data_IF_638007061536
#
_entry.id   IF_638007061536
#
_cell.length_a   1.000
_cell.length_b   1.000
_cell.length_c   1.000
_cell.angle_alpha   90.00
_cell.angle_beta   90.00
_cell.angle_gamma   90.00
#
_symmetry.space_group_name_H-M   'P 1'
#
loop_
_entity.id
_entity.type
_entity.pdbx_description
1 polymer ?
#
# COMPACT_ATOMS: atom_id res chain seq x y z
N UNK A 1 -0.61 -4.67 24.25
CA UNK A 1 0.00 -5.43 22.99
C UNK A 1 -0.81 -4.43 21.56
N UNK A 2 -0.68 -4.24 20.61
CA UNK A 2 -1.58 -3.81 19.40
C UNK A 2 -1.82 -2.03 19.85
N UNK A 3 -1.49 -1.18 20.43
CA UNK A 3 -1.27 -0.24 20.86
C UNK A 3 -1.42 0.81 19.72
N UNK A 4 -0.85 0.73 18.49
CA UNK A 4 -0.64 1.33 17.24
C UNK A 4 -1.86 1.10 16.46
N UNK A 5 -3.04 0.04 16.35
CA UNK A 5 -3.60 -0.14 15.75
C UNK A 5 -5.22 0.10 15.90
N UNK A 6 -5.03 1.35 15.89
CA UNK A 6 -6.54 1.90 16.02
C UNK A 6 -7.81 1.31 15.64
N UNK A 7 -8.95 1.75 16.00
CA UNK A 7 -10.51 1.25 15.79
C UNK A 7 -10.76 -0.26 14.79
N UNK A 8 -9.88 -1.44 15.15
CA UNK A 8 -9.99 -2.45 14.70
C UNK A 8 -10.67 -3.44 15.66
N UNK A 9 -11.99 -3.76 15.56
CA UNK A 9 -12.47 -4.98 16.34
C UNK A 9 -11.76 -6.30 16.81
N UNK A 10 -11.18 -6.65 15.27
CA UNK A 10 -10.77 -7.98 15.29
C UNK A 10 -9.70 -8.18 16.13
N UNK A 11 -8.98 -7.24 16.90
CA UNK A 11 -7.85 -6.83 17.70
C UNK A 11 -7.83 -7.58 18.84
N UNK A 12 -9.38 -7.58 19.52
CA UNK A 12 -9.46 -7.90 20.63
C UNK A 12 -9.27 -9.34 20.12
N UNK A 13 -10.32 -10.23 19.37
CA UNK A 13 -9.92 -11.55 19.60
C UNK A 13 -8.49 -11.90 19.09
N UNK A 14 -7.73 -11.52 18.68
CA UNK A 14 -6.26 -11.61 18.27
C UNK A 14 -5.54 -11.30 19.43
N UNK A 15 -5.59 -10.41 20.27
CA UNK A 15 -4.98 -10.44 21.81
C UNK A 15 -5.13 -11.72 22.62
N UNK A 16 -6.77 -12.09 22.78
CA UNK A 16 -7.19 -12.86 23.80
C UNK A 16 -6.58 -14.76 22.98
N UNK A 17 -6.49 -14.80 21.60
CA UNK A 17 -5.76 -16.28 21.11
C UNK A 17 -3.90 -15.78 21.86
N UNK A 18 -3.69 -14.90 21.59
CA UNK A 18 -2.11 -14.61 21.76
C UNK A 18 -1.93 -14.80 23.40
N UNK A 19 -2.84 -14.13 24.12
CA UNK A 19 -2.74 -14.71 25.86
C UNK A 19 -2.58 -16.31 25.82
N UNK A 20 -3.89 -16.47 25.21
CA UNK A 20 -3.74 -17.85 25.83
C UNK A 20 -3.23 -19.18 25.02
N UNK A 21 -2.42 -18.68 24.06
CA UNK A 21 -1.46 -19.61 23.64
C UNK A 21 -2.17 -20.31 21.75
N UNK A 22 -3.48 -20.13 22.08
CA UNK A 22 -4.69 -20.26 20.93
C UNK A 22 -4.45 -19.63 19.25
N UNK A 23 -2.82 -19.16 19.03
CA UNK A 23 -2.88 -18.63 17.80
C UNK A 23 -2.77 -19.75 16.94
N UNK A 24 -3.69 -19.78 15.58
CA UNK A 24 -3.50 -21.41 14.42
C UNK A 24 -2.10 -20.39 13.40
N UNK A 25 -1.57 -21.90 13.55
CA UNK A 25 -0.42 -21.58 12.72
C UNK A 25 -0.42 -20.95 11.30
N UNK A 26 -1.27 -20.78 10.41
CA UNK A 26 -2.00 -19.61 9.41
C UNK A 26 -2.92 -18.55 9.47
N UNK A 27 -2.32 -17.41 9.46
CA UNK A 27 -3.76 -16.13 9.45
C UNK A 27 -3.50 -15.83 7.99
N UNK A 28 -4.51 -15.60 8.02
CA UNK A 28 -5.11 -13.88 6.95
C UNK A 28 -5.71 -12.95 7.81
N UNK A 29 -4.85 -11.80 7.28
CA UNK A 29 -5.68 -10.38 7.45
C UNK A 29 -6.36 -9.96 6.58
N UNK A 30 -7.75 -9.91 6.29
CA UNK A 30 -8.19 -8.89 5.12
C UNK A 30 -9.02 -7.92 5.63
N UNK A 31 -9.02 -7.02 4.68
CA UNK A 31 -9.33 -5.75 4.72
C UNK A 31 -9.17 -5.06 3.61
N UNK A 32 -9.78 -3.47 3.90
CA UNK A 32 -9.51 -2.41 3.06
C UNK A 32 -7.88 -1.76 3.28
N UNK A 33 -7.22 -1.18 2.31
CA UNK A 33 -6.23 -0.63 2.57
C UNK A 33 -6.00 0.76 3.67
N UNK A 34 -4.62 0.52 3.95
CA UNK A 34 -4.60 1.85 5.21
C UNK A 34 -5.04 1.17 6.72
N UNK A 35 -6.08 0.15 6.32
CA UNK A 35 -6.49 -0.31 8.03
C UNK A 35 -5.80 -1.03 9.14
N UNK A 36 -4.05 -1.07 8.85
CA UNK A 36 -3.53 -1.29 9.48
C UNK A 36 -2.78 -3.07 10.16
N UNK A 37 -3.16 -3.92 8.94
CA UNK A 37 -2.95 -5.32 8.92
C UNK A 37 -1.69 -5.65 8.82
N UNK A 38 -0.65 -5.17 8.25
CA UNK A 38 0.65 -5.14 8.16
C UNK A 38 1.49 -4.57 9.74
N UNK A 39 0.73 -3.88 10.23
CA UNK A 39 1.18 -3.49 11.89
C UNK A 39 0.42 -4.53 12.25
N UNK A 40 -0.72 -4.57 12.67
CA UNK A 40 -1.02 -5.52 12.84
C UNK A 40 -0.33 -7.30 12.82
N UNK A 41 0.26 -7.57 12.23
CA UNK A 41 1.20 -9.23 11.06
C UNK A 41 2.42 -8.49 12.38
N UNK A 42 3.26 -7.44 11.93
CA UNK A 42 4.53 -7.74 12.66
C UNK A 42 4.31 -7.34 14.47
N UNK A 43 3.26 -6.74 14.99
CA UNK A 43 3.39 -6.66 16.41
C UNK A 43 2.49 -8.21 16.74
N UNK A 44 1.90 -8.73 16.08
CA UNK A 44 1.33 -10.38 16.22
C UNK A 44 2.87 -11.23 16.16
N UNK A 45 3.99 -11.14 15.43
CA UNK A 45 5.20 -11.64 15.54
C UNK A 45 6.04 -11.07 16.66
N UNK A 46 6.09 -10.23 16.76
CA UNK A 46 6.80 -9.43 18.03
C UNK A 46 5.92 -10.56 19.27
N UNK A 47 4.76 -10.26 19.76
CA UNK A 47 4.31 -11.01 20.83
C UNK A 47 4.90 -12.44 20.86
N UNK A 48 4.59 -13.16 19.52
CA UNK A 48 4.74 -14.68 19.64
C UNK A 48 6.22 -14.91 19.62
N UNK A 49 7.23 -13.80 19.64
CA UNK A 49 8.91 -13.76 19.72
C UNK A 49 8.57 -13.50 21.18
N UNK A 50 8.01 -13.07 22.02
CA UNK A 50 8.14 -12.49 23.50
C UNK A 50 8.29 -12.96 24.22
N UNK A 51 9.44 -12.73 25.13
CA UNK A 51 10.16 -14.09 26.06
C UNK A 51 9.61 -13.47 27.50
N UNK A 52 9.14 -12.16 27.43
CA UNK A 52 8.37 -11.54 28.90
C UNK A 52 6.50 -11.43 28.50
N UNK A 53 6.50 -10.20 28.84
CA UNK A 53 5.01 -9.81 29.02
C UNK A 53 4.82 -9.63 27.57
N UNK A 54 4.87 -9.51 26.60
CA UNK A 54 4.42 -9.22 25.54
C UNK A 54 3.90 -7.86 25.56
N UNK A 55 3.78 -7.00 26.50
CA UNK A 55 3.19 -5.22 26.37
C UNK A 55 4.34 -4.56 24.97
N UNK A 56 3.33 -3.74 24.65
CA UNK A 56 4.25 -2.76 23.84
C UNK A 56 6.03 -1.84 24.36
N UNK A 57 5.16 -1.46 26.17
CA UNK A 57 6.65 -1.44 26.63
C UNK A 57 7.84 -2.45 26.57
N UNK A 58 7.30 -3.77 26.95
CA UNK A 58 8.55 -4.49 26.78
C UNK A 58 9.43 -4.24 26.13
N UNK A 59 10.91 -4.65 26.82
CA UNK A 59 12.41 -4.13 25.97
C UNK A 59 13.18 -5.50 26.04
N UNK A 60 12.42 -6.64 25.67
CA UNK A 60 13.52 -7.76 26.26
C UNK A 60 13.96 -7.80 24.79
N UNK A 61 15.20 -8.42 25.08
CA UNK A 61 16.22 -8.69 23.23
C UNK A 61 15.39 -8.89 21.92
N UNK A 62 14.22 -9.91 22.09
CA UNK A 62 13.27 -10.05 21.46
C UNK A 62 12.54 -8.88 20.71
N UNK A 63 11.44 -8.43 21.39
CA UNK A 63 11.25 -7.53 21.26
C UNK A 63 11.64 -6.16 20.57
N UNK A 64 12.51 -5.82 21.04
CA UNK A 64 13.67 -4.73 20.65
C UNK A 64 13.89 -5.30 19.31
N UNK A 65 14.58 -6.35 18.54
CA UNK A 65 14.61 -6.98 17.54
C UNK A 65 13.62 -6.63 16.50
N UNK A 66 12.47 -7.20 17.11
CA UNK A 66 11.07 -7.00 15.79
C UNK A 66 10.70 -6.07 16.09
N UNK A 67 10.75 -4.99 16.90
CA UNK A 67 10.21 -3.14 16.76
C UNK A 67 11.79 -2.62 15.49
N UNK A 68 12.87 -3.42 15.60
CA UNK A 68 13.65 -2.55 15.25
C UNK A 68 13.43 -3.83 13.77
N UNK A 69 12.84 -4.41 12.94
CA UNK A 69 12.25 -5.29 11.97
C UNK A 69 13.66 -6.37 11.58
N UNK A 70 14.86 -6.62 12.54
CA UNK A 70 16.06 -6.70 12.68
C UNK A 70 16.07 -8.67 13.46
N UNK A 71 14.64 -8.67 13.79
CA UNK A 71 15.13 -10.16 14.07
C UNK A 71 14.99 -11.07 13.24
N UNK A 72 16.05 -12.09 13.23
CA UNK A 72 16.46 -13.32 12.91
C UNK A 72 15.26 -14.04 11.81
N UNK A 73 14.30 -14.57 13.09
CA UNK A 73 13.04 -15.46 12.97
C UNK A 73 12.35 -14.75 12.47
N UNK A 74 12.14 -13.61 11.89
CA UNK A 74 11.05 -12.52 11.42
C UNK A 74 11.58 -12.44 9.83
N UNK A 75 11.13 -12.89 8.21
CA UNK A 75 10.73 -12.91 6.89
C UNK A 75 9.67 -12.16 6.57
N UNK A 76 9.62 -11.01 5.62
CA UNK A 76 8.68 -10.14 5.20
C UNK A 76 8.63 -10.37 3.60
N UNK A 77 8.10 -10.97 3.00
CA UNK A 77 7.57 -11.39 1.42
C UNK A 77 6.29 -10.73 1.15
N UNK A 78 6.56 -10.03 -0.31
CA UNK A 78 5.34 -9.30 -0.66
C UNK A 78 5.95 -8.15 -1.71
N UNK A 79 5.05 -7.43 -2.38
CA UNK A 79 5.12 -6.72 -3.35
C UNK A 79 4.70 -5.29 -3.15
N UNK A 80 3.90 -4.93 -1.94
CA UNK A 80 3.58 -3.70 -1.62
C UNK A 80 4.17 -2.39 -2.01
N UNK A 81 3.59 -1.54 -2.46
CA UNK A 81 4.44 -0.30 -2.61
C UNK A 81 4.43 0.56 -1.31
N UNK A 82 5.50 0.70 -0.80
CA UNK A 82 6.18 1.49 0.48
C UNK A 82 6.07 3.06 0.37
N UNK A 83 6.60 3.73 -0.69
CA UNK A 83 7.29 5.32 -0.97
C UNK A 83 6.31 5.78 -0.01
N UNK A 84 5.14 5.85 -0.13
CA UNK A 84 4.60 6.73 0.23
C UNK A 84 4.13 7.15 1.45
N UNK A 85 3.76 5.76 2.36
CA UNK A 85 4.15 5.60 3.85
C UNK A 85 6.08 5.98 4.17
N UNK A 86 6.75 5.77 3.37
CA UNK A 86 8.18 5.96 3.37
C UNK A 86 8.59 7.75 3.81
N UNK A 87 7.56 8.84 2.98
CA UNK A 87 7.63 10.06 2.58
C UNK A 87 7.06 10.60 3.51
N UNK A 88 5.57 9.94 4.08
CA UNK A 88 4.62 10.34 5.08
C UNK A 88 5.36 10.22 6.53
N UNK A 89 6.40 9.07 7.05
CA UNK A 89 7.37 9.51 7.68
C UNK A 89 8.17 10.08 7.84
N UNK A 90 9.23 10.31 6.20
CA UNK A 90 9.87 11.62 6.31
C UNK A 90 9.44 12.61 7.11
N UNK A 91 7.96 12.96 5.92
CA UNK A 91 7.62 14.26 7.00
C UNK A 91 7.42 14.45 8.11
N UNK A 92 7.21 13.40 9.35
CA UNK A 92 6.52 13.31 10.45
C UNK A 92 7.85 13.75 11.21
N UNK A 93 9.41 12.93 10.53
CA UNK A 93 10.41 13.46 11.12
C UNK A 93 10.86 14.49 11.39
N UNK A 94 10.66 15.38 10.37
CA UNK A 94 11.14 16.61 9.60
C UNK A 94 10.36 17.33 10.24
N UNK A 95 9.06 17.50 10.57
CA UNK A 95 8.24 18.17 10.93
C UNK A 95 8.04 17.88 12.79
N UNK A 96 8.21 16.93 13.40
CA UNK A 96 7.43 16.72 14.77
C UNK A 96 9.15 16.76 15.30
N UNK A 97 10.38 16.53 14.70
CA UNK A 97 11.56 16.00 15.24
C UNK A 97 11.77 15.75 16.85
N UNK A 98 10.78 14.56 16.99
CA UNK A 98 11.01 13.37 17.95
C UNK A 98 11.73 12.32 17.75
N UNK A 99 11.98 11.46 19.13
CA UNK A 99 12.60 10.03 18.68
C UNK A 99 11.23 8.77 18.29
N UNK A 100 10.50 9.38 18.38
CA UNK A 100 8.87 8.57 18.15
C UNK A 100 8.61 8.66 16.46
N UNK A 101 9.17 9.89 15.91
CA UNK A 101 8.98 10.23 14.54
C UNK A 101 10.09 9.46 13.74
N UNK A 102 11.15 9.59 14.35
CA UNK A 102 12.44 8.86 13.95
C UNK A 102 12.55 7.66 13.76
N UNK A 103 12.04 6.66 14.92
CA UNK A 103 11.74 5.40 14.97
C UNK A 103 10.10 4.84 13.65
N UNK A 104 9.52 6.21 13.79
CA UNK A 104 8.47 5.96 12.34
C UNK A 104 8.93 5.52 11.21
N UNK A 105 10.12 6.64 10.80
CA UNK A 105 11.04 6.64 9.45
C UNK A 105 11.78 5.53 9.43
N UNK A 106 12.88 4.93 10.52
CA UNK A 106 13.42 3.96 10.29
C UNK A 106 13.17 2.46 9.89
N UNK A 107 11.89 2.35 10.42
CA UNK A 107 10.89 1.64 10.79
C UNK A 107 9.99 1.31 9.75
N UNK A 108 9.90 2.45 9.10
CA UNK A 108 9.07 2.61 7.53
C UNK A 108 10.15 2.34 6.30
N UNK A 109 11.31 3.02 6.33
CA UNK A 109 12.33 1.99 5.52
C UNK A 109 12.72 1.27 5.56
N UNK A 110 13.00 0.44 6.76
CA UNK A 110 13.12 -1.04 7.20
C UNK A 110 12.19 -2.30 6.72
N UNK A 111 11.34 -1.78 6.76
CA UNK A 111 9.72 -2.65 5.74
C UNK A 111 10.40 -2.57 4.62
N UNK A 112 10.47 -1.78 3.94
CA UNK A 112 11.17 -2.00 2.36
C UNK A 112 12.37 -2.81 2.12
N UNK A 113 13.76 -2.20 2.91
CA UNK A 113 14.66 -2.83 3.01
C UNK A 113 14.62 -4.39 3.46
N UNK A 114 13.74 -4.78 4.35
CA UNK A 114 13.07 -6.22 4.74
C UNK A 114 13.21 -7.37 3.66
N UNK A 115 12.23 -6.97 2.41
CA UNK A 115 11.94 -7.49 1.23
C UNK A 115 13.42 -7.95 0.60
N UNK A 116 14.03 -7.00 0.34
CA UNK A 116 15.43 -8.14 -0.13
C UNK A 116 16.27 -8.30 0.69
N UNK A 117 15.99 -8.97 1.79
CA UNK A 117 16.65 -10.20 2.90
C UNK A 117 17.35 -11.66 1.49
N UNK A 118 19.03 -11.68 1.72
CA UNK A 118 19.50 -12.58 1.18
C UNK A 118 19.02 -14.21 0.82
N UNK A 119 18.21 -14.22 1.79
CA UNK A 119 17.47 -15.71 2.32
C UNK A 119 15.98 -15.34 1.70
N UNK A 120 15.47 -14.64 0.45
CA UNK A 120 14.31 -14.30 -0.46
C UNK A 120 15.32 -14.30 -1.38
N UNK A 121 16.16 -14.09 -2.00
CA UNK A 121 16.49 -13.57 -3.30
C UNK A 121 17.84 -14.82 -3.67
N UNK A 122 17.53 -15.18 -5.20
CA UNK A 122 18.83 -15.93 -5.65
C UNK A 122 20.34 -14.64 -5.32
N UNK A 123 21.34 -15.35 -5.09
CA UNK A 123 22.40 -14.06 -5.42
C UNK A 123 22.89 -13.93 -6.90
N UNK A 124 22.82 -14.32 -7.82
CA UNK A 124 22.92 -13.76 -9.38
C UNK A 124 21.52 -13.23 -9.90
N UNK A 125 20.63 -13.03 -9.26
CA UNK A 125 19.26 -12.31 -9.67
C UNK A 125 19.26 -10.90 -10.10
N UNK A 126 18.86 -10.48 -11.35
CA UNK A 126 19.29 -9.91 -11.83
C UNK A 126 18.96 -8.22 -11.24
N UNK A 127 17.93 -8.57 -10.29
CA UNK A 127 17.42 -7.02 -9.69
C UNK A 127 17.54 -6.96 -8.28
N UNK A 128 18.34 -8.25 -7.33
CA UNK A 128 19.18 -8.00 -6.42
C UNK A 128 20.38 -7.78 -6.71
N UNK A 129 20.85 -7.98 -7.84
CA UNK A 129 22.60 -7.54 -8.14
C UNK A 129 22.65 -5.82 -7.94
N UNK A 130 20.87 -5.52 -8.89
CA UNK A 130 21.09 -3.94 -9.09
C UNK A 130 20.78 -3.34 -7.62
N UNK A 131 19.79 -4.05 -6.57
CA UNK A 131 19.58 -3.72 -5.25
C UNK A 131 20.61 -3.47 -4.95
N UNK A 132 21.62 -4.18 -4.38
CA UNK A 132 22.33 -4.55 -3.78
C UNK A 132 23.33 -3.22 -3.01
N UNK A 133 23.45 -1.99 -3.86
CA UNK A 133 24.68 -0.80 -3.95
C UNK A 133 23.32 -0.07 -2.93
N UNK A 134 21.99 0.00 -3.79
CA UNK A 134 21.36 0.91 -3.06
C UNK A 134 21.18 0.58 -1.24
N UNK A 135 20.48 -0.58 -1.41
CA UNK A 135 20.37 -1.08 -0.45
C UNK A 135 21.80 -0.89 0.32
N UNK A 136 22.88 -0.50 0.56
CA UNK A 136 24.06 -0.52 1.14
C UNK A 136 24.16 1.54 1.79
N UNK A 137 23.68 1.64 0.75
CA UNK A 137 23.87 3.50 0.58
C UNK A 137 22.60 3.49 1.19
N UNK A 138 21.75 3.06 2.01
CA UNK A 138 20.29 3.23 2.13
C UNK A 138 20.60 2.55 3.86
N UNK A 139 21.48 1.83 4.08
CA UNK A 139 21.69 1.06 5.56
C UNK A 139 23.19 2.03 5.92
N UNK A 140 23.78 2.68 5.07
CA UNK A 140 25.09 3.58 5.58
C UNK A 140 24.01 4.97 5.88
N UNK A 141 23.18 5.53 5.48
CA UNK A 141 22.44 6.35 5.70
C UNK A 141 21.73 6.57 6.67
N UNK A 142 20.94 5.37 7.12
CA UNK A 142 20.46 4.83 8.47
C UNK A 142 21.41 5.08 9.61
N UNK A 143 22.07 4.40 9.28
CA UNK A 143 22.99 4.20 10.68
C UNK A 143 23.70 5.63 10.98
N UNK A 144 24.06 6.31 9.99
CA UNK A 144 24.55 7.51 10.37
C UNK A 144 23.04 8.54 11.25
N UNK A 145 21.53 8.71 10.43
CA UNK A 145 20.66 9.30 11.00
C UNK A 145 20.43 8.87 12.34
N UNK A 146 20.37 7.54 12.71
CA UNK A 146 20.33 6.84 14.03
C UNK A 146 21.63 7.34 15.18
N UNK A 147 22.68 7.34 14.50
CA UNK A 147 23.80 8.01 15.27
C UNK A 147 23.75 9.01 15.76
N UNK A 148 23.81 10.27 14.90
CA UNK A 148 23.22 11.66 14.95
C UNK A 148 22.47 12.15 15.66
N UNK A 149 21.28 11.52 15.19
CA UNK A 149 20.16 11.94 16.33
C UNK A 149 19.40 11.11 17.25
N UNK A 150 19.77 10.40 18.10
CA UNK A 150 19.87 9.78 19.13
C UNK A 150 19.03 10.15 19.82
N UNK A 151 19.25 11.44 20.49
CA UNK A 151 18.59 12.53 21.25
C UNK A 151 17.97 13.61 20.26
N UNK A 152 16.71 13.80 20.24
CA UNK A 152 15.98 14.53 19.03
C UNK A 152 15.62 16.17 19.81
N UNK A 153 15.88 16.41 21.06
CA UNK A 153 15.76 17.34 21.93
C UNK A 153 16.53 18.87 21.69
N UNK A 154 16.18 19.65 20.88
CA UNK A 154 16.61 20.86 20.72
C UNK A 154 18.03 20.82 19.79
N UNK A 155 17.48 20.33 18.84
CA UNK A 155 18.36 20.26 17.50
C UNK A 155 18.21 21.88 16.55
N UNK A 156 19.80 22.29 16.45
CA UNK A 156 19.65 23.38 15.78
C UNK A 156 19.56 23.74 14.53
N UNK A 157 19.15 24.69 13.33
CA UNK A 157 18.66 25.34 12.95
C UNK A 157 19.68 24.80 11.41
N UNK A 158 21.13 24.28 11.79
CA UNK A 158 22.05 23.92 11.15
C UNK A 158 21.94 22.21 11.22
N UNK A 159 21.46 21.99 12.35
CA UNK A 159 21.42 20.25 12.33
C UNK A 159 19.96 19.59 11.87
N UNK A 160 19.07 20.80 11.58
CA UNK A 160 17.70 20.74 11.22
C UNK A 160 18.06 20.51 9.43
N UNK A 161 18.32 21.26 8.78
CA UNK A 161 18.90 21.64 7.54
C UNK A 161 20.02 19.99 6.98
N UNK A 162 20.41 19.20 8.04
CA UNK A 162 20.91 18.31 7.80
C UNK A 162 20.22 17.38 7.66
N UNK A 163 19.33 17.36 8.75
CA UNK A 163 18.27 15.64 8.78
C UNK A 163 17.10 15.61 7.71
N UNK A 164 16.84 17.13 7.04
CA UNK A 164 16.31 17.04 6.21
C UNK A 164 16.88 16.58 4.66
N UNK A 165 18.17 17.15 4.00
CA UNK A 165 18.97 16.41 3.34
C UNK A 165 19.13 14.70 3.54
N UNK A 166 19.41 14.35 4.80
CA UNK A 166 19.64 12.83 4.70
C UNK A 166 18.46 12.18 4.68
N UNK A 167 17.17 12.54 5.45
CA UNK A 167 16.14 12.33 5.33
C UNK A 167 15.44 12.18 3.84
N UNK A 168 16.08 13.38 2.97
CA UNK A 168 15.46 13.48 1.34
C UNK A 168 15.90 12.14 0.63
N UNK A 169 17.41 11.84 0.83
CA UNK A 169 18.36 11.24 0.64
C UNK A 169 17.80 9.48 0.50
N UNK A 170 17.88 9.57 1.76
CA UNK A 170 17.20 8.35 2.10
C UNK A 170 15.79 7.61 1.02
N UNK A 171 15.02 9.24 1.34
CA UNK A 171 13.53 8.46 0.58
C UNK A 171 13.76 8.33 -0.74
N UNK A 172 14.70 9.20 -1.41
CA UNK A 172 14.83 9.19 -2.61
C UNK A 172 15.75 7.72 -3.33
N UNK A 173 16.56 7.04 -2.35
CA UNK A 173 17.13 5.83 -2.54
C UNK A 173 15.82 4.81 -2.10
N UNK A 174 14.75 5.29 -1.23
CA UNK A 174 13.81 3.57 -1.00
C UNK A 174 13.13 3.92 -2.07
N UNK A 175 12.74 5.01 -3.02
CA UNK A 175 12.00 5.39 -3.95
C UNK A 175 12.81 4.52 -5.19
N UNK A 176 13.82 4.71 -5.72
CA UNK A 176 14.31 4.08 -6.50
C UNK A 176 14.54 2.62 -6.53
N UNK A 177 14.74 2.24 -5.05
CA UNK A 177 15.15 0.70 -4.93
C UNK A 177 13.29 0.35 -4.91
N UNK A 178 12.49 0.51 -4.40
CA UNK A 178 10.94 -0.22 -4.87
C UNK A 178 10.66 0.37 -6.07
N UNK A 179 11.28 0.97 -7.15
CA UNK A 179 10.51 1.47 -8.59
C UNK A 179 11.46 0.64 -9.24
N UNK A 180 13.17 0.21 -8.97
CA UNK A 180 13.37 -0.65 -10.31
C UNK A 180 13.92 -2.08 -9.80
N UNK A 181 14.02 -2.28 -8.82
CA UNK A 181 13.85 -3.52 -7.98
C UNK A 181 12.74 -4.71 -7.77
N UNK A 182 11.84 -4.11 -7.05
CA UNK A 182 10.89 -4.90 -7.03
C UNK A 182 10.23 -5.26 -7.60
N UNK A 183 9.63 -6.08 -7.28
CA UNK A 183 8.19 -7.37 -8.61
C UNK A 183 7.16 -6.57 -8.16
N UNK A 184 6.10 -6.82 -9.36
CA UNK A 184 4.66 -6.43 -9.19
C UNK A 184 3.67 -7.34 -8.63
N UNK A 185 4.23 -8.85 -8.66
CA UNK A 185 4.02 -10.01 -8.46
C UNK A 185 4.66 -11.12 -7.66
N UNK A 186 3.83 -11.04 -6.81
CA UNK A 186 5.22 -12.95 -5.86
C UNK A 186 5.87 -13.29 -6.50
N UNK A 187 6.96 -13.61 -6.83
CA UNK A 187 7.25 -14.87 -7.74
C UNK A 187 7.99 -16.22 -6.76
N UNK A 188 7.69 -17.59 -7.72
CA UNK A 188 7.64 -18.86 -6.89
C UNK A 188 9.28 -19.01 -6.23
N UNK A 189 10.17 -18.38 -6.80
CA UNK A 189 11.89 -18.36 -6.34
C UNK A 189 11.45 -17.66 -4.62
N UNK A 190 11.00 -16.83 -4.73
CA UNK A 190 11.05 -16.17 -2.95
C UNK A 190 10.55 -16.64 -2.42
N UNK A 191 8.98 -17.62 -3.04
CA UNK A 191 8.38 -18.44 -2.30
C UNK A 191 8.78 -19.45 -1.78
N UNK A 192 9.92 -20.49 -2.49
CA UNK A 192 10.04 -21.70 -2.58
C UNK A 192 11.32 -21.31 -1.31
N UNK A 193 12.63 -20.44 -1.66
CA UNK A 193 13.54 -19.62 -0.62
C UNK A 193 12.95 -19.26 1.21
N UNK A 194 11.85 -18.61 0.88
CA UNK A 194 10.66 -18.56 2.34
C UNK A 194 10.35 -19.51 2.61
N UNK A 195 9.76 -20.92 1.82
CA UNK A 195 9.51 -22.12 2.53
C UNK A 195 10.54 -22.80 2.79
N UNK A 196 11.59 -22.62 2.41
CA UNK A 196 13.00 -23.55 2.68
C UNK A 196 13.60 -23.10 4.21
N UNK A 197 13.38 -21.85 4.47
CA UNK A 197 13.97 -21.27 5.45
C UNK A 197 12.90 -21.41 6.55
N UNK A 198 11.90 -21.38 6.46
CA UNK A 198 10.98 -21.35 7.77
C UNK A 198 11.01 -22.96 7.95
N UNK A 199 11.53 -23.63 7.32
CA UNK A 199 11.48 -25.11 8.01
C UNK A 199 12.45 -25.23 8.63
N UNK A 200 13.63 -24.19 8.56
CA UNK A 200 15.12 -24.22 9.59
C UNK A 200 14.64 -24.48 11.02
N UNK A 201 15.32 -24.43 12.28
CA UNK A 201 15.23 -24.10 13.63
C UNK A 201 15.14 -22.88 13.64
N UNK A 202 14.16 -22.61 14.40
CA UNK A 202 14.14 -20.92 15.13
C UNK A 202 15.06 -20.49 16.07
N UNK A 203 15.93 -19.61 15.95
CA UNK A 203 16.80 -19.00 17.10
C UNK A 203 16.26 -18.89 18.46
N UNK A 204 15.06 -18.16 18.02
CA UNK A 204 13.71 -17.68 19.43
C UNK A 204 13.02 -19.01 19.31
N UNK A 205 11.67 -18.36 20.29
CA UNK A 205 10.18 -19.06 20.25
C UNK A 205 9.78 -19.85 19.11
N UNK A 206 9.86 -18.83 18.10
CA UNK A 206 8.86 -18.64 16.79
C UNK A 206 9.66 -18.09 15.85
N UNK A 207 9.08 -18.69 13.96
CA UNK A 207 9.70 -18.44 12.63
C UNK A 207 9.04 -18.00 12.65
N UNK A 208 8.68 -17.09 11.83
CA UNK A 208 7.31 -16.16 11.65
C UNK A 208 7.25 -14.94 9.97
N UNK A 209 6.79 -15.88 9.24
CA UNK A 209 6.87 -15.49 7.93
C UNK A 209 5.17 -14.56 7.13
N UNK A 210 5.54 -13.54 7.03
CA UNK A 210 4.88 -12.34 6.79
C UNK A 210 4.90 -12.06 5.18
N UNK A 211 3.64 -12.91 4.77
CA UNK A 211 3.66 -13.08 3.33
C UNK A 211 2.09 -11.33 3.07
N UNK A 212 2.60 -10.05 2.26
CA UNK A 212 1.86 -9.09 2.12
C UNK A 212 1.32 -9.44 0.63
N UNK A 213 0.00 -8.96 0.17
CA UNK A 213 -0.62 -9.02 -0.72
C UNK A 213 -0.87 -10.61 -1.24
N UNK A 214 -0.76 -11.28 -0.89
CA UNK A 214 -1.40 -12.82 -1.11
C UNK A 214 -2.14 -13.03 -2.14
N UNK A 215 -3.34 -12.79 -2.39
CA UNK A 215 -3.83 -11.67 -3.69
C UNK A 215 -3.29 -11.95 -5.06
N UNK A 216 -1.55 -11.43 -4.58
CA UNK A 216 -0.94 -11.16 -5.81
C UNK A 216 0.04 -12.12 -6.46
N UNK A 217 0.04 -12.88 -5.52
CA UNK A 217 0.93 -14.26 -5.67
C UNK A 217 0.68 -15.21 -6.83
N UNK A 218 1.52 -14.97 -7.86
CA UNK A 218 2.02 -15.96 -9.06
C UNK A 218 0.80 -17.75 -9.19
N UNK A 219 0.44 -18.33 -9.94
CA UNK A 219 -0.42 -19.66 -9.81
C UNK A 219 0.92 -20.37 -9.01
N UNK A 220 1.93 -20.64 -9.68
CA UNK A 220 3.34 -21.31 -9.42
C UNK A 220 3.71 -21.35 -8.19
N UNK A 221 3.82 -19.95 -7.69
CA UNK A 221 4.03 -19.61 -6.41
C UNK A 221 2.89 -19.96 -5.40
N UNK A 222 1.71 -19.59 -5.64
CA UNK A 222 0.33 -20.39 -4.38
C UNK A 222 0.51 -21.23 -4.54
N UNK A 223 1.14 -22.23 -5.55
CA UNK A 223 1.12 -24.05 -5.32
C UNK A 223 1.97 -24.25 -4.64
N UNK A 224 3.25 -23.45 -4.65
CA UNK A 224 4.21 -23.79 -3.86
C UNK A 224 4.34 -23.58 -2.40
N UNK A 225 3.50 -22.40 -2.53
CA UNK A 225 2.96 -22.17 -1.20
C UNK A 225 2.29 -22.87 -0.01
N UNK A 226 0.99 -23.49 -0.49
CA UNK A 226 0.13 -24.85 -0.57
C UNK A 226 1.10 -26.22 0.37
N UNK A 227 1.99 -26.71 -0.39
CA UNK A 227 2.50 -27.53 0.36
C UNK A 227 3.22 -27.22 1.49
N UNK A 228 3.47 -26.09 2.44
CA UNK A 228 4.17 -25.71 3.47
C UNK A 228 2.98 -25.64 4.36
N UNK A 229 1.68 -24.89 4.06
CA UNK A 229 0.59 -24.49 4.83
C UNK A 229 -0.19 -26.12 4.95
N UNK A 230 0.54 -27.03 4.70
CA UNK A 230 -0.10 -28.24 4.29
C UNK A 230 -0.08 -28.76 5.92
N UNK A 231 1.37 -28.96 5.66
CA UNK A 231 2.31 -29.22 6.71
C UNK A 231 3.12 -28.56 7.62
N UNK A 232 2.60 -27.07 8.28
CA UNK A 232 3.48 -26.41 8.66
C UNK A 232 4.58 -26.81 10.09
N UNK A 233 5.76 -26.47 10.09
CA UNK A 233 6.48 -26.54 11.37
C UNK A 233 5.86 -25.77 12.69
N UNK A 234 5.91 -27.12 13.98
CA UNK A 234 4.92 -26.47 14.68
C UNK A 234 5.71 -25.10 15.43
N UNK A 235 6.70 -24.85 15.02
CA UNK A 235 7.18 -23.17 15.52
C UNK A 235 6.98 -22.43 14.43
N UNK A 236 6.56 -22.89 13.26
CA UNK A 236 6.33 -21.67 12.35
C UNK A 236 4.67 -21.58 12.32
N UNK A 237 4.99 -19.79 11.89
CA UNK A 237 3.96 -18.88 11.97
C UNK A 237 3.63 -18.45 10.37
N UNK A 238 2.78 -18.68 9.89
CA UNK A 238 2.05 -17.67 8.92
C UNK A 238 1.44 -16.62 8.91
N UNK A 239 1.55 -15.45 8.64
CA UNK A 239 0.51 -14.30 7.97
C UNK A 239 0.47 -13.62 7.20
N UNK A 240 -0.76 -13.72 6.23
CA UNK A 240 -1.04 -13.18 5.08
C UNK A 240 -1.59 -11.90 5.31
N UNK A 241 -1.28 -10.82 4.76
CA UNK A 241 -2.25 -9.81 4.16
C UNK A 241 -2.79 -9.98 2.97
N UNK A 242 -4.29 -9.55 2.92
CA UNK A 242 -4.69 -9.16 1.65
C UNK A 242 -5.68 -7.67 1.65
N UNK A 243 -5.84 -7.17 0.58
CA UNK A 243 -7.02 -6.20 0.38
C UNK A 243 -8.15 -6.73 -0.17
N UNK A 244 -8.03 -7.86 -1.04
CA UNK A 244 -9.16 -8.53 -2.20
C UNK A 244 -9.33 -10.53 -1.50
N UNK A 245 -9.77 -10.07 -0.36
CA UNK A 245 -10.11 -11.57 0.18
C UNK A 245 -10.71 -12.89 -1.14
N UNK A 246 -11.68 -11.94 -2.04
CA UNK A 246 -12.12 -13.05 -2.54
C UNK A 246 -11.41 -12.73 -3.70
N UNK A 247 -9.92 -12.70 -3.95
CA UNK A 247 -8.88 -12.89 -5.20
C UNK A 247 -7.88 -14.12 -4.48
N UNK A 248 -8.22 -14.18 -2.95
CA UNK A 248 -7.23 -15.11 -2.56
C UNK A 248 -8.32 -16.96 -2.87
N UNK A 249 -6.84 -17.57 -3.48
CA UNK A 249 -7.95 -19.46 -4.08
C UNK A 249 -8.26 -19.53 -2.63
N UNK A 250 -9.66 -20.76 -2.96
CA UNK A 250 -10.10 -20.78 -2.07
C UNK A 250 -9.34 -22.56 -1.02
N UNK A 251 -8.33 -23.20 -1.94
CA UNK A 251 -6.99 -23.91 -1.47
C UNK A 251 -6.26 -23.35 -0.24
N UNK A 252 -6.37 -22.12 0.04
CA UNK A 252 -5.48 -20.84 0.85
C UNK A 252 -6.54 -20.56 1.91
N UNK A 253 -7.31 -20.11 1.46
CA UNK A 253 -9.12 -19.69 2.26
C UNK A 253 -9.39 -21.17 3.13
N UNK A 254 -9.27 -22.44 2.91
CA UNK A 254 -9.15 -23.56 3.59
C UNK A 254 -8.19 -23.94 4.46
N UNK A 255 -7.11 -23.15 4.71
CA UNK A 255 -5.80 -23.32 5.75
C UNK A 255 -5.77 -22.47 6.66
N UNK A 256 -6.16 -21.33 6.23
CA UNK A 256 -5.55 -19.89 6.92
C UNK A 256 -7.17 -19.35 7.69
N UNK A 257 -6.91 -18.82 9.18
CA UNK A 257 -7.91 -18.33 9.66
C UNK A 257 -8.27 -16.45 9.44
N UNK A 258 -9.31 -16.50 8.78
CA UNK A 258 -9.29 -15.12 8.46
C UNK A 258 -9.75 -14.20 9.53
N UNK A 259 -9.40 -13.56 9.47
CA UNK A 259 -9.35 -11.68 10.64
C UNK A 259 -9.72 -11.14 10.05
N UNK A 260 -10.76 -10.25 10.25
CA UNK A 260 -11.24 -9.23 9.22
C UNK A 260 -11.12 -7.92 9.79
N UNK A 261 -10.62 -7.21 8.76
CA UNK A 261 -10.11 -5.55 9.27
C UNK A 261 -11.24 -4.84 8.55
N UNK A 262 -11.51 -3.85 9.30
CA UNK A 262 -12.89 -2.96 8.90
C UNK A 262 -12.05 -1.71 8.30
N UNK A 263 -12.77 -0.90 7.57
CA UNK A 263 -12.54 0.35 7.24
C UNK A 263 -12.61 1.33 8.36
N UNK A 264 -11.69 2.06 8.95
CA UNK A 264 -12.09 2.79 10.20
C UNK A 264 -12.94 3.75 9.98
N UNK A 265 -13.46 4.49 11.45
CA UNK A 265 -14.40 5.43 10.99
C UNK A 265 -12.98 6.95 11.32
N UNK A 266 -13.89 8.20 10.45
CA UNK A 266 -12.90 9.31 10.07
C UNK A 266 -12.38 9.73 11.35
N UNK A 267 -13.10 9.47 12.94
CA UNK A 267 -12.32 10.05 14.19
C UNK A 267 -10.66 8.85 14.24
N UNK A 268 -11.23 7.89 14.07
CA UNK A 268 -9.76 6.39 13.87
C UNK A 268 -8.91 6.94 12.86
N UNK A 269 -9.32 7.58 11.75
CA UNK A 269 -8.42 7.35 10.62
C UNK A 269 -7.72 9.16 11.44
N UNK A 270 -8.30 9.91 11.49
CA UNK A 270 -7.71 11.23 11.94
C UNK A 270 -6.78 11.05 13.37
N UNK A 271 -6.98 10.79 14.35
CA UNK A 271 -6.29 9.85 15.58
C UNK A 271 -4.86 8.98 14.64
N UNK A 272 -5.06 8.10 13.65
CA UNK A 272 -4.24 7.60 13.38
C UNK A 272 -2.95 9.03 12.56
N UNK A 273 -3.55 9.67 11.90
CA UNK A 273 -2.75 10.86 11.13
C UNK A 273 -1.96 11.50 12.35
N UNK A 274 -2.77 12.07 13.08
CA UNK A 274 -2.26 12.83 14.35
C UNK A 274 -1.27 12.25 15.35
N UNK A 275 -1.20 10.89 16.07
CA UNK A 275 -0.79 9.89 16.69
C UNK A 275 0.25 9.79 16.09
N UNK A 276 0.18 8.49 14.52
CA UNK A 276 1.43 8.28 14.23
C UNK A 276 2.44 8.83 13.87
N UNK A 277 1.59 10.04 12.02
CA UNK A 277 2.78 10.60 11.56
C UNK A 277 2.54 11.81 12.08
N UNK A 278 2.01 12.54 13.19
CA UNK A 278 2.38 13.59 14.10
C UNK A 278 1.72 14.80 13.20
N UNK A 279 1.01 14.56 11.86
CA UNK A 279 0.64 15.51 10.92
C UNK A 279 -0.71 16.19 12.03
N UNK A 280 -0.98 17.51 12.51
CA UNK A 280 -2.21 17.99 13.06
C UNK A 280 -2.52 19.07 12.06
N UNK A 281 -1.83 19.25 11.30
CA UNK A 281 -1.83 20.53 10.38
C UNK A 281 -3.21 20.12 9.17
N UNK A 282 -2.69 18.81 8.64
CA UNK A 282 -3.03 17.88 7.64
C UNK A 282 -4.39 17.66 8.26
N UNK A 283 -4.97 17.29 9.63
CA UNK A 283 -6.36 17.23 9.93
C UNK A 283 -7.31 18.67 10.30
N UNK A 284 -6.29 19.75 10.54
CA UNK A 284 -6.78 21.41 10.66
C UNK A 284 -7.58 21.77 9.39
N UNK A 285 -6.36 21.73 8.77
CA UNK A 285 -6.91 22.01 7.12
C UNK A 285 -8.16 22.07 6.84
N UNK A 286 -8.41 20.63 6.81
CA UNK A 286 -10.12 20.30 6.86
C UNK A 286 -10.22 20.54 5.03
N UNK A 287 -10.28 19.21 4.46
CA UNK A 287 -10.71 19.52 3.09
C UNK A 287 -12.64 19.39 3.54
N UNK A 288 -12.84 21.09 2.91
CA UNK A 288 -14.24 20.95 3.33
C UNK A 288 -15.66 20.21 2.87
N UNK A 289 -14.83 19.20 2.42
CA UNK A 289 -16.38 18.53 2.22
C UNK A 289 -16.21 16.83 2.44
N UNK A 290 -14.90 15.92 2.49
CA UNK A 290 -14.77 14.96 2.71
C UNK A 290 -13.91 14.69 4.30
N UNK A 291 -14.47 12.97 4.98
CA UNK A 291 -13.92 13.09 5.26
C UNK A 291 -12.53 12.95 5.64
N UNK A 292 -11.68 13.15 6.76
CA UNK A 292 -10.07 12.51 6.78
C UNK A 292 -9.81 11.24 6.23
N UNK A 293 -9.13 10.73 5.37
CA UNK A 293 -8.42 9.48 5.46
C UNK A 293 -7.25 9.05 5.12
N UNK A 294 -6.78 8.07 5.93
CA UNK A 294 -5.75 7.78 5.93
C UNK A 294 -5.05 7.57 4.28
N UNK A 295 -5.68 7.21 3.56
CA UNK A 295 -5.17 6.94 1.86
C UNK A 295 -5.25 8.32 1.60
N UNK A 296 -6.16 9.59 1.73
CA UNK A 296 -5.76 10.55 0.96
C UNK A 296 -4.70 11.30 1.77
N UNK A 297 -4.13 11.53 3.02
CA UNK A 297 -3.18 11.53 3.36
C UNK A 297 -1.86 10.93 3.60
N UNK A 298 -1.99 10.25 2.68
CA UNK A 298 -0.72 9.30 1.75
C UNK A 298 -0.59 9.70 0.60
N UNK A 299 -1.62 9.70 0.12
CA UNK A 299 -1.71 10.26 -1.53
C UNK A 299 -1.32 11.84 -1.56
N UNK A 300 -1.40 12.77 -0.58
CA UNK A 300 -1.11 13.65 -0.71
C UNK A 300 0.67 13.87 -0.75
N UNK A 301 1.36 13.00 -0.51
CA UNK A 301 2.70 13.23 -1.13
C UNK A 301 3.31 12.37 -2.21
N UNK A 302 1.93 12.30 -3.23
CA UNK A 302 2.05 12.19 -4.41
C UNK A 302 2.67 13.42 -5.46
N UNK A 303 3.81 13.17 -6.16
CA UNK A 303 4.63 14.49 -6.88
C UNK A 303 3.31 15.29 -7.97
N UNK A 304 2.03 14.90 -7.65
CA UNK A 304 1.21 15.20 -8.42
C UNK A 304 -0.34 15.15 -7.33
N UNK A 305 -0.74 16.26 -7.40
CA UNK A 305 -2.11 16.81 -6.71
C UNK A 305 -2.98 15.94 -6.98
N UNK A 306 -4.13 15.21 -6.15
CA UNK A 306 -5.05 14.36 -6.59
C UNK A 306 -6.26 14.87 -7.44
N UNK A 307 -6.37 16.10 -7.21
CA UNK A 307 -7.32 17.53 -8.41
C UNK A 307 -7.17 17.31 -9.96
N UNK A 308 -5.31 16.77 -9.39
CA UNK A 308 -4.73 16.74 -11.22
C UNK A 308 -5.92 15.42 -11.83
N UNK A 309 -5.48 14.37 -10.76
CA UNK A 309 -6.00 13.03 -11.63
C UNK A 309 -7.80 13.05 -12.01
N UNK A 310 -8.21 13.94 -11.37
CA UNK A 310 -9.73 14.05 -11.23
C UNK A 310 -9.99 15.10 -12.63
N UNK A 311 -8.57 15.98 -12.76
CA UNK A 311 -8.71 16.83 -14.00
C UNK A 311 -8.53 16.43 -15.50
N UNK A 312 -7.56 15.23 -15.25
CA UNK A 312 -7.53 13.92 -16.48
C UNK A 312 -8.39 13.02 -16.60
N UNK A 313 -9.15 12.68 -15.44
CA UNK A 313 -10.55 12.07 -15.76
C UNK A 313 -11.72 13.16 -16.37
N UNK A 314 -11.98 14.02 -16.28
CA UNK A 314 -12.56 15.12 -16.78
C UNK A 314 -12.01 14.93 -17.97
N UNK A 315 -11.04 15.12 -18.62
CA UNK A 315 -10.42 15.27 -19.84
C UNK A 315 -10.58 13.88 -20.79
N UNK A 316 -10.52 12.98 -19.79
CA UNK A 316 -10.92 11.86 -20.96
C UNK A 316 -12.39 11.36 -20.63
N UNK A 317 -13.13 11.52 -19.92
CA UNK A 317 -14.66 11.62 -19.88
C UNK A 317 -14.80 12.56 -21.52
N UNK A 318 -14.36 13.81 -21.59
CA UNK A 318 -14.84 14.68 -22.54
C UNK A 318 -14.57 14.08 -24.47
N UNK A 319 -13.39 13.33 -24.13
CA UNK A 319 -12.78 13.15 -25.59
C UNK A 319 -13.51 11.47 -26.07
N UNK A 320 -14.09 10.93 -24.83
CA UNK A 320 -14.60 9.65 -25.04
C UNK A 320 -16.28 9.70 -25.48
N UNK A 321 -16.77 11.16 -24.90
CA UNK A 321 -17.97 11.55 -25.21
C UNK A 321 -18.09 12.12 -26.61
N UNK A 322 -17.38 13.19 -26.91
CA UNK A 322 -17.34 13.80 -28.09
C UNK A 322 -17.09 13.33 -29.35
N UNK A 323 -16.35 11.91 -29.01
CA UNK A 323 -16.08 11.05 -30.31
C UNK A 323 -17.69 9.87 -30.32
N UNK A 324 -18.47 10.13 -29.55
CA UNK A 324 -19.74 9.26 -29.18
C UNK A 324 -20.85 9.89 -30.35
N UNK A 325 -20.67 11.42 -30.81
CA UNK A 325 -21.17 12.06 -31.81
C UNK A 325 -22.98 12.00 -32.69
N UNK A 326 -23.74 10.41 -32.26
CA UNK A 326 -24.92 10.43 -32.70
C UNK A 326 -25.96 9.38 -31.35
N UNK A 327 -25.62 9.18 -30.35
CA UNK A 327 -27.08 8.88 -29.69
C UNK A 327 -26.85 9.97 -28.37
N UNK A 328 -27.79 11.24 -28.50
CA UNK A 328 -28.17 11.85 -27.36
C UNK A 328 -28.67 11.87 -25.95
N UNK A 329 -28.54 10.60 -25.93
CA UNK A 329 -29.76 9.80 -24.62
C UNK A 329 -28.79 9.16 -23.32
N UNK A 330 -27.66 8.88 -23.83
CA UNK A 330 -26.33 8.05 -22.92
C UNK A 330 -25.60 8.79 -22.24
N UNK A 331 -25.69 8.80 -20.86
CA UNK A 331 -25.07 9.68 -19.91
C UNK A 331 -25.16 11.06 -19.90
N UNK A 332 -26.24 11.22 -19.62
CA UNK A 332 -27.30 12.56 -19.97
C UNK A 332 -26.36 13.07 -18.13
N UNK A 333 -26.58 12.48 -16.84
CA UNK A 333 -25.97 12.57 -15.69
C UNK A 333 -24.62 12.95 -15.70
N UNK A 334 -23.88 12.20 -16.36
CA UNK A 334 -22.74 12.48 -16.44
C UNK A 334 -22.22 13.39 -16.92
N UNK A 335 -22.65 14.02 -18.25
CA UNK A 335 -22.54 15.18 -19.12
C UNK A 335 -22.85 16.59 -18.17
N UNK A 336 -24.09 16.47 -17.31
CA UNK A 336 -24.02 17.56 -16.40
C UNK A 336 -23.33 17.88 -15.25
N UNK A 337 -22.77 16.45 -14.78
CA UNK A 337 -21.85 16.41 -13.85
C UNK A 337 -20.19 17.48 -14.61
N UNK A 338 -20.22 16.99 -15.30
CA UNK A 338 -18.67 17.41 -16.25
C UNK A 338 -19.01 18.81 -16.67
N UNK A 339 -20.02 18.77 -16.95
CA UNK A 339 -20.39 20.68 -17.03
C UNK A 339 -20.31 21.29 -16.26
N UNK A 340 -20.54 21.16 -14.53
CA UNK A 340 -20.64 21.82 -13.41
C UNK A 340 -19.32 21.66 -13.16
N UNK A 341 -18.29 20.43 -13.27
CA UNK A 341 -17.04 20.70 -13.14
C UNK A 341 -16.15 21.48 -13.43
N UNK A 342 -16.95 21.76 -14.86
CA UNK A 342 -15.86 22.60 -15.87
C UNK A 342 -16.54 24.01 -16.05
N UNK A 343 -17.56 24.02 -15.19
CA UNK A 343 -17.59 25.28 -14.50
C UNK A 343 -16.90 26.11 -13.28
N UNK A 344 -16.66 25.25 -12.37
CA UNK A 344 -15.91 25.33 -11.47
C UNK A 344 -14.16 25.25 -11.72
N UNK A 345 -13.75 24.67 -12.46
CA UNK A 345 -13.07 24.17 -13.06
C UNK A 345 -12.46 24.86 -14.46
N UNK A 346 -12.25 25.55 -15.09
CA UNK A 346 -12.05 25.74 -16.37
C UNK A 346 -10.77 25.17 -17.26
N UNK A 347 -11.41 24.49 -18.54
CA UNK A 347 -10.14 23.52 -18.64
C UNK A 347 -9.00 24.19 -19.46
N UNK A 348 -7.88 23.85 -18.95
CA UNK A 348 -6.48 24.00 -19.38
C UNK A 348 -5.86 23.11 -20.76
N UNK A 349 -6.44 22.28 -21.05
CA UNK A 349 -6.46 21.42 -22.08
C UNK A 349 -7.33 21.20 -23.15
N UNK A 350 -7.30 20.87 -24.39
CA UNK A 350 -8.34 20.24 -25.47
C UNK A 350 -8.50 18.71 -25.17
N UNK A 351 -9.71 18.17 -24.86
CA UNK A 351 -9.57 16.97 -24.80
C UNK A 351 -9.12 15.56 -26.36
N UNK A 352 -7.87 15.31 -25.65
CA UNK A 352 -7.20 14.80 -26.45
C UNK A 352 -6.38 13.51 -25.53
N UNK A 353 -6.29 12.11 -26.02
CA UNK A 353 -5.76 10.94 -25.60
C UNK A 353 -4.35 11.36 -25.58
N UNK A 354 -3.62 12.20 -26.76
CA UNK A 354 -2.23 12.50 -26.35
C UNK A 354 -2.10 13.34 -25.44
N UNK A 355 -3.20 14.37 -24.77
CA UNK A 355 -2.79 15.25 -23.58
C UNK A 355 -2.86 14.69 -22.37
N UNK A 356 -3.72 13.26 -22.23
CA UNK A 356 -3.99 12.51 -21.19
C UNK A 356 -3.07 12.04 -20.69
N UNK A 357 -2.30 10.91 -22.01
CA UNK A 357 -0.91 10.59 -22.31
C UNK A 357 0.19 11.36 -21.53
N UNK A 358 0.02 12.73 -22.10
CA UNK A 358 1.48 13.40 -21.37
C UNK A 358 1.30 13.72 -20.02
N UNK A 359 -0.19 13.97 -19.54
CA UNK A 359 -0.28 13.85 -17.92
C UNK A 359 -0.04 12.86 -17.30
N UNK A 360 -0.16 11.33 -17.67
CA UNK A 360 0.10 10.17 -17.03
C UNK A 360 1.29 9.88 -17.12
N UNK A 361 2.42 10.58 -17.91
CA UNK A 361 3.95 10.25 -18.05
C UNK A 361 4.66 11.38 -16.93
N UNK A 362 4.61 12.05 -16.09
CA UNK A 362 5.25 12.57 -15.18
C UNK A 362 5.74 11.52 -14.55
N UNK A 363 5.29 10.66 -14.00
CA UNK A 363 5.23 9.62 -12.91
C UNK A 363 4.81 8.31 -13.13
N UNK A 364 5.60 7.51 -12.44
CA UNK A 364 5.71 5.65 -12.64
C UNK A 364 4.23 5.13 -13.44
N UNK A 365 4.22 4.56 -14.66
CA UNK A 365 3.03 4.16 -15.03
C UNK A 365 2.21 3.64 -14.50
N UNK A 366 2.00 3.10 -13.85
CA UNK A 366 1.17 1.69 -13.01
C UNK A 366 0.01 2.69 -12.27
N UNK A 367 1.15 2.61 -10.92
CA UNK A 367 0.05 3.73 -9.66
C UNK A 367 -0.56 4.90 -10.34
N UNK A 368 -0.04 5.93 -11.23
CA UNK A 368 -0.81 6.82 -12.06
C UNK A 368 -1.62 6.40 -12.43
N UNK A 369 -1.49 5.20 -13.41
CA UNK A 369 -2.51 4.95 -14.03
C UNK A 369 -4.20 4.11 -13.46
N UNK A 370 -3.58 3.85 -12.05
CA UNK A 370 -4.47 3.13 -11.41
C UNK A 370 -5.31 4.59 -10.50
N UNK A 371 -4.50 5.32 -10.22
CA UNK A 371 -5.18 6.37 -9.43
C UNK A 371 -6.76 7.41 -10.94
N UNK A 372 -5.53 7.71 -11.66
CA UNK A 372 -6.05 7.81 -13.05
C UNK A 372 -8.01 7.08 -13.09
N UNK A 373 -7.27 6.01 -13.70
CA UNK A 373 -9.05 5.21 -13.29
C UNK A 373 -9.53 5.13 -12.32
N UNK A 374 -8.84 5.45 -11.39
CA UNK A 374 -10.15 5.39 -9.90
C UNK A 374 -10.81 6.82 -10.03
N UNK A 375 -10.18 7.78 -10.47
CA UNK A 375 -11.05 9.24 -10.98
C UNK A 375 -12.05 9.24 -11.90
N UNK A 376 -11.53 7.91 -13.25
CA UNK A 376 -12.79 7.92 -14.09
C UNK A 376 -14.08 7.31 -13.80
N UNK A 377 -13.89 6.28 -12.46
CA UNK A 377 -14.99 5.53 -12.24
C UNK A 377 -15.82 6.42 -11.26
N UNK A 378 -15.17 7.50 -9.91
CA UNK A 378 -15.66 8.26 -9.25
C UNK A 378 -16.90 9.42 -10.15
N UNK A 379 -16.63 9.39 -11.60
CA UNK A 379 -17.58 10.47 -12.10
C UNK A 379 -18.83 9.72 -12.25
N UNK A 380 -18.45 8.28 -12.56
CA UNK A 380 -19.56 7.31 -12.59
C UNK A 380 -20.18 7.26 -11.76
N UNK A 381 -19.96 6.84 -10.83
CA UNK A 381 -20.03 6.60 -9.12
C UNK A 381 -21.44 7.83 -8.51
N UNK A 382 -20.95 8.64 -8.64
CA UNK A 382 -21.21 10.54 -8.59
C UNK A 382 -22.55 10.82 -9.45
N UNK A 383 -22.69 9.84 -10.71
CA UNK A 383 -23.29 9.91 -11.24
C UNK A 383 -24.47 9.11 -10.66
N UNK A 384 -24.55 7.79 -10.66
CA UNK A 384 -25.33 7.19 -10.46
C UNK A 384 -26.21 7.67 -8.44
N UNK A 385 -25.33 8.30 -7.98
CA UNK A 385 -25.65 8.65 -6.55
C UNK A 385 -26.53 9.68 -6.68
N UNK A 386 -26.73 10.54 -7.65
CA UNK A 386 -27.88 11.65 -7.55
C UNK A 386 -28.83 11.26 -7.39
N UNK A 387 -29.37 9.60 -8.05
CA UNK A 387 -30.95 9.15 -8.29
C UNK A 387 -31.67 9.49 -9.63
N UNK A 388 -31.28 10.05 -10.16
CA UNK A 388 -31.54 10.89 -11.29
C UNK A 388 -31.34 9.91 -12.71
N UNK A 389 -30.91 8.71 -12.70
CA UNK A 389 -30.07 7.77 -13.55
C UNK A 389 -31.77 7.29 -14.26
N UNK A 390 -32.06 7.04 -15.61
CA UNK A 390 -32.59 6.08 -15.62
C UNK A 390 -32.41 4.68 -15.84
N UNK A 391 -33.13 3.83 -15.95
CA UNK A 391 -32.25 2.07 -16.12
C UNK A 391 -31.56 2.27 -17.05
N UNK A 392 -31.81 2.69 -18.43
CA UNK A 392 -31.16 1.99 -19.42
C UNK A 392 -29.57 2.58 -18.97
N UNK A 393 -29.62 4.20 -18.48
CA UNK A 393 -28.11 4.70 -18.20
C UNK A 393 -27.36 4.15 -17.37
N UNK A 394 -28.25 3.40 -15.96
CA UNK A 394 -27.87 2.71 -15.18
C UNK A 394 -27.07 1.46 -16.08
N UNK A 395 -27.60 0.38 -16.47
CA UNK A 395 -27.01 -0.83 -17.76
C UNK A 395 -25.55 0.15 -18.51
N UNK A 396 -25.50 1.67 -18.77
CA UNK A 396 -24.41 1.57 -19.84
C UNK A 396 -23.76 1.93 -18.46
N UNK A 397 -23.99 2.85 -17.56
CA UNK A 397 -23.04 3.02 -16.02
C UNK A 397 -22.18 1.77 -15.90
N UNK A 398 -22.71 0.78 -15.32
CA UNK A 398 -22.20 -0.87 -15.22
C UNK A 398 -21.08 -0.86 -16.38
N UNK A 399 -21.71 -1.11 -17.68
CA UNK A 399 -20.44 -1.37 -18.46
C UNK A 399 -19.16 -0.77 -18.87
N UNK A 400 -19.40 0.85 -18.76
CA UNK A 400 -18.46 1.59 -18.99
C UNK A 400 -17.63 1.15 -17.64
N UNK A 401 -18.38 1.31 -16.24
CA UNK A 401 -17.73 0.76 -15.32
C UNK A 401 -16.40 -0.51 -15.34
N UNK A 402 -17.37 -2.20 -15.98
CA UNK A 402 -16.64 -3.08 -15.94
C UNK A 402 -15.90 -2.32 -16.82
N UNK A 403 -15.50 -2.22 -18.10
CA UNK A 403 -14.91 -1.85 -19.13
C UNK A 403 -13.35 -1.08 -18.39
N UNK A 404 -13.91 -0.13 -17.32
CA UNK A 404 -12.51 0.55 -16.98
C UNK A 404 -11.65 -1.11 -15.88
N UNK A 405 -12.58 -1.87 -15.18
CA UNK A 405 -12.33 -2.40 -13.78
C UNK A 405 -11.47 -3.26 -15.31
N UNK A 406 -11.67 -3.85 -16.55
CA UNK A 406 -10.83 -4.78 -17.16
C UNK A 406 -9.70 -3.67 -17.92
N UNK A 407 -9.74 -2.57 -17.47
CA UNK A 407 -8.49 -2.26 -18.05
C UNK A 407 -7.34 -1.63 -16.70
N UNK A 408 -8.50 -1.60 -15.72
CA UNK A 408 -7.32 -1.84 -14.65
C UNK A 408 -6.75 -3.34 -14.45
N UNK A 409 -7.44 -4.34 -14.45
CA UNK A 409 -6.99 -5.86 -14.30
C UNK A 409 -5.34 -5.98 -15.56
N UNK A 410 -6.35 -5.36 -16.29
CA UNK A 410 -4.97 -5.46 -17.74
C UNK A 410 -3.49 -4.86 -17.49
N UNK A 411 -3.80 -3.64 -17.03
CA UNK A 411 -2.59 -3.45 -16.15
C UNK A 411 -1.74 -3.84 -15.10
N UNK A 412 -2.75 -4.28 -13.76
CA UNK A 412 -2.03 -5.12 -12.49
C UNK A 412 -2.23 -6.09 -12.85
N UNK A 413 -2.57 -7.20 -13.58
CA UNK A 413 -2.73 -8.37 -13.22
C UNK A 413 -1.48 -9.14 -14.87
N UNK A 414 -2.32 -8.43 -15.85
CA UNK A 414 -1.84 -9.07 -17.49
C UNK A 414 -0.35 -8.49 -17.63
N UNK A 415 0.10 -7.11 -16.96
CA UNK A 415 1.09 -6.74 -17.61
C UNK A 415 0.84 -5.48 -18.35
N UNK A 416 0.04 -5.23 -18.73
CA UNK A 416 -0.23 -4.95 -20.45
C UNK A 416 0.66 -3.29 -20.01
N UNK A 417 0.86 -2.83 -21.06
CA UNK A 417 1.49 -1.49 -21.00
C UNK A 417 0.18 -0.46 -21.05
N UNK A 418 0.12 0.61 -19.89
CA UNK A 418 -1.10 1.51 -19.68
C UNK A 418 -1.02 2.46 -20.81
N UNK A 419 -0.38 2.66 -21.29
CA UNK A 419 -0.73 3.36 -22.93
C UNK A 419 -1.84 2.72 -24.24
N UNK A 420 -1.51 0.81 -23.60
CA UNK A 420 -2.69 0.41 -25.11
C UNK A 420 -3.86 0.17 -24.15
N UNK A 421 -3.55 0.02 -22.90
CA UNK A 421 -4.90 0.05 -22.16
C UNK A 421 -5.88 0.65 -22.11
N UNK A 422 -5.32 2.33 -22.24
CA UNK A 422 -6.08 3.29 -21.91
C UNK A 422 -6.55 3.56 -23.33
N UNK A 423 -5.75 3.31 -24.56
CA UNK A 423 -6.57 3.38 -26.15
C UNK A 423 -7.60 2.15 -26.49
N UNK A 424 -7.12 1.24 -25.49
CA UNK A 424 -8.78 0.05 -25.55
C UNK A 424 -9.90 0.11 -25.06
N UNK A 425 -9.47 1.05 -23.57
CA UNK A 425 -10.66 1.18 -22.96
C UNK A 425 -11.15 2.41 -23.61
N UNK A 426 -10.25 3.66 -24.28
CA UNK A 426 -11.03 4.67 -24.69
C UNK A 426 -12.51 4.25 -26.05
N UNK A 427 -11.66 3.12 -26.74
CA UNK A 427 -12.32 2.40 -27.83
C UNK A 427 -13.57 1.39 -27.36
N UNK A 428 -13.33 0.89 -26.10
CA UNK A 428 -14.94 0.59 -25.31
C UNK A 428 -15.72 1.22 -25.00
N UNK A 429 -15.37 2.00 -24.58
CA UNK A 429 -16.58 3.63 -24.00
C UNK A 429 -16.79 4.03 -24.72
N UNK A 430 -16.61 3.64 -26.02
CA UNK A 430 -17.42 4.74 -27.50
C UNK A 430 -17.77 3.14 -28.34
N UNK A 431 -18.76 2.74 -28.10
CA UNK A 431 -19.19 1.59 -29.19
C UNK A 431 -19.57 2.60 -30.11
N UNK A 432 -19.74 1.37 -31.60
CA UNK A 432 -20.03 1.75 -33.02
C UNK A 432 -21.45 2.16 -33.01
#
# INVERSE_FOLDING_TARGET
MFENVLGQPVIQLLCDELQHGNVPPALLFAGPEASGKLTAALETARVLSCTESGNWTCTCPSCKRHKDLSASDLLILGTRDTVLETKAAAHALCTAKTTAARFLFVRAVRKLTSRFDSRLWETDEPRFVKAAPILADIEEALFDLIEQYDNMENISDEEEKKLEKQTAKITDLCQKLQEDCMYDTLPVNQVRKASAWIRLMPAGKKKILIVENADKMQESARNAFLKILEEPPEYAVFILTTTRRAAVIPTILSRVRTYLFIERESTHQQAVIERVFRDTQFCAMGFSAQPVRIVSYLQSFLPVAPEYFREAAAVFWEYCLNRRKQQETSFAVLIQKLIAYRTEHPAAYEPSITVILKLLNNCKPRRIYMLFLEAVISFLQESIQTGLCTSQELEQYAAASRFVHIAMQSVDIFNSAPQAALETLSEQLVPY
#
